data_IF_255689567364
#
_entry.id   IF_255689567364
#
_cell.length_a   1.000
_cell.length_b   1.000
_cell.length_c   1.000
_cell.angle_alpha   90.00
_cell.angle_beta   90.00
_cell.angle_gamma   90.00
#
_symmetry.space_group_name_H-M   'P 1'
#
loop_
_entity.id
_entity.type
_entity.pdbx_description
1 polymer ?
#
# COMPACT_ATOMS: atom_id res chain seq x y z
N UNK A 1 -35.76 31.89 31.53
CA UNK A 1 -34.32 32.36 30.99
C UNK A 1 -33.17 31.30 31.28
N UNK A 2 -33.20 30.44 30.06
CA UNK A 2 -32.13 29.34 30.07
C UNK A 2 -31.06 29.76 29.08
N UNK A 3 -30.34 29.86 29.56
CA UNK A 3 -29.53 30.09 27.87
C UNK A 3 -28.93 28.90 27.33
N UNK A 4 -28.95 29.20 26.26
CA UNK A 4 -28.21 27.65 25.29
C UNK A 4 -26.92 27.98 25.04
N UNK A 5 -25.65 27.28 25.75
CA UNK A 5 -24.88 27.29 25.54
C UNK A 5 -24.63 26.78 24.06
N UNK A 6 -24.27 27.28 22.94
CA UNK A 6 -24.27 26.40 21.70
C UNK A 6 -22.86 26.12 22.11
N UNK A 7 -22.41 24.76 21.27
CA UNK A 7 -20.94 23.92 20.95
C UNK A 7 -20.92 24.55 19.63
N UNK A 8 -19.93 25.38 19.53
CA UNK A 8 -19.16 25.92 18.31
C UNK A 8 -18.44 24.78 17.79
N UNK A 9 -18.63 24.75 16.87
CA UNK A 9 -18.96 24.03 15.25
C UNK A 9 -17.80 23.74 14.91
N UNK A 10 -17.40 22.22 14.80
CA UNK A 10 -16.47 21.30 14.31
C UNK A 10 -17.28 21.20 12.42
N UNK A 11 -16.72 22.34 11.76
CA UNK A 11 -17.15 22.16 10.93
C UNK A 11 -17.00 20.92 9.83
N UNK A 12 -17.94 19.48 10.21
CA UNK A 12 -17.55 18.08 9.58
C UNK A 12 -18.68 18.64 8.20
N UNK A 13 -18.11 18.20 7.13
CA UNK A 13 -18.74 17.99 6.01
C UNK A 13 -18.82 16.74 5.51
N UNK A 14 -19.84 16.01 5.86
CA UNK A 14 -20.24 14.98 4.80
C UNK A 14 -20.13 14.71 3.79
N UNK A 15 -19.74 13.88 2.50
CA UNK A 15 -19.38 13.84 1.46
C UNK A 15 -20.67 12.37 1.06
N UNK A 16 -20.96 12.07 0.04
CA UNK A 16 -22.37 11.17 -0.28
C UNK A 16 -21.90 10.20 0.04
N UNK A 17 -20.70 9.32 0.51
CA UNK A 17 -20.01 7.93 1.15
C UNK A 17 -20.31 7.77 2.98
N UNK A 18 -20.87 9.60 2.87
CA UNK A 18 -21.09 9.20 4.83
C UNK A 18 -20.10 9.48 5.63
N UNK A 19 -19.12 9.83 5.05
CA UNK A 19 -17.72 9.89 5.62
C UNK A 19 -17.34 11.56 6.20
N UNK A 20 -16.85 11.70 7.68
CA UNK A 20 -16.86 12.89 7.99
C UNK A 20 -15.20 13.36 7.85
N UNK A 21 -15.10 14.29 7.07
CA UNK A 21 -14.22 15.15 7.12
C UNK A 21 -13.76 16.34 7.52
N UNK A 22 -12.52 16.49 7.72
CA UNK A 22 -11.86 17.38 8.42
C UNK A 22 -11.25 18.43 7.40
N UNK A 23 -12.30 19.20 6.66
CA UNK A 23 -12.05 20.30 5.33
C UNK A 23 -11.40 21.44 5.80
N UNK A 24 -11.21 21.83 6.97
CA UNK A 24 -11.26 23.28 7.56
C UNK A 24 -9.49 22.81 8.08
N UNK A 25 -9.30 21.83 8.80
CA UNK A 25 -7.59 21.12 9.09
C UNK A 25 -6.95 20.85 7.83
N UNK A 26 -5.33 19.94 8.57
CA UNK A 26 -4.69 19.81 7.25
C UNK A 26 -3.71 21.26 6.36
N UNK A 27 -3.68 22.41 7.04
CA UNK A 27 -3.42 23.03 6.17
C UNK A 27 -1.98 23.45 6.69
N UNK A 28 -1.17 24.37 6.40
CA UNK A 28 -0.06 25.48 7.16
C UNK A 28 -0.29 25.95 8.14
N UNK A 29 -1.99 26.82 8.44
CA UNK A 29 -2.45 27.18 9.24
C UNK A 29 -2.82 26.57 10.41
N UNK A 30 -3.88 25.54 9.82
CA UNK A 30 -4.48 24.38 10.90
C UNK A 30 -4.01 23.14 10.59
N UNK A 31 -2.67 22.82 10.87
CA UNK A 31 -2.08 21.11 10.95
C UNK A 31 -3.07 20.27 11.19
N UNK A 32 -3.58 19.15 11.23
CA UNK A 32 -3.70 18.03 11.04
C UNK A 32 -3.36 17.54 12.78
N UNK A 33 -3.59 17.46 13.44
CA UNK A 33 -2.86 16.75 15.11
C UNK A 33 -2.81 15.14 14.95
N UNK A 34 -1.42 14.60 14.70
CA UNK A 34 -1.32 13.12 14.31
C UNK A 34 -0.42 12.68 15.56
N UNK A 35 -1.16 10.95 16.01
CA UNK A 35 -0.13 10.42 17.19
C UNK A 35 0.48 9.62 16.07
N UNK A 36 1.36 9.15 16.84
CA UNK A 36 2.24 7.81 16.05
C UNK A 36 2.60 6.72 17.23
N UNK A 37 1.59 5.35 17.33
CA UNK A 37 2.29 4.79 17.71
C UNK A 37 3.29 3.41 17.11
N UNK A 38 3.77 3.12 17.95
CA UNK A 38 5.16 1.86 17.35
C UNK A 38 6.38 2.61 16.86
N UNK A 39 7.50 3.22 17.52
CA UNK A 39 8.42 3.86 17.33
C UNK A 39 9.77 2.82 16.66
N UNK A 40 9.29 1.79 15.88
CA UNK A 40 10.34 0.95 15.59
C UNK A 40 10.84 1.48 14.09
N UNK A 41 11.51 0.43 13.45
CA UNK A 41 12.21 0.74 11.83
C UNK A 41 10.76 1.65 11.25
N UNK A 42 9.77 1.52 11.49
CA UNK A 42 8.51 1.88 10.13
C UNK A 42 8.47 3.40 10.86
N UNK A 43 8.15 3.32 12.08
CA UNK A 43 7.85 4.38 13.39
C UNK A 43 8.62 5.47 12.77
N UNK A 44 10.19 5.66 13.19
CA UNK A 44 10.92 6.71 12.89
C UNK A 44 11.13 6.99 11.44
N UNK A 45 10.38 6.28 10.28
CA UNK A 45 10.48 6.70 8.91
C UNK A 45 9.08 7.83 9.03
N UNK A 46 8.20 7.36 9.25
CA UNK A 46 6.63 7.79 9.56
C UNK A 46 6.93 9.58 9.84
N UNK A 47 7.43 9.15 11.52
CA UNK A 47 7.83 10.24 11.96
C UNK A 47 8.64 11.61 11.48
N UNK A 48 9.33 11.20 10.52
CA UNK A 48 10.16 11.49 10.03
C UNK A 48 9.22 12.82 8.63
N UNK A 49 8.70 11.75 8.08
CA UNK A 49 7.79 12.26 6.81
C UNK A 49 6.68 13.19 7.37
N UNK A 50 5.97 12.77 8.52
CA UNK A 50 4.88 13.72 9.21
C UNK A 50 5.18 15.08 9.60
N UNK A 51 6.53 14.85 10.29
CA UNK A 51 6.90 16.45 10.44
C UNK A 51 7.30 17.33 9.17
N UNK A 52 8.08 16.73 7.91
CA UNK A 52 8.35 17.19 6.84
C UNK A 52 7.02 17.72 6.17
N UNK A 53 5.73 16.92 6.46
CA UNK A 53 4.84 17.08 5.40
C UNK A 53 4.17 18.80 5.95
N UNK A 54 3.39 19.24 5.48
CA UNK A 54 2.65 20.75 5.66
C UNK A 54 1.30 20.22 5.84
N UNK A 55 0.77 20.79 6.70
CA UNK A 55 -0.39 20.42 7.41
C UNK A 55 -0.70 19.29 7.80
N UNK A 56 0.45 18.42 8.71
CA UNK A 56 0.59 17.99 9.89
C UNK A 56 1.32 17.71 10.20
N UNK A 57 1.37 18.05 11.69
CA UNK A 57 1.77 18.11 13.54
C UNK A 57 1.74 16.68 14.33
N UNK A 58 2.97 16.41 14.68
CA UNK A 58 3.05 15.21 15.35
C UNK A 58 3.13 15.77 16.29
N UNK A 59 2.13 15.34 17.32
CA UNK A 59 1.39 15.60 18.82
C UNK A 59 1.70 14.98 19.98
N UNK A 60 1.69 13.55 19.44
CA UNK A 60 2.37 12.34 20.28
C UNK A 60 2.74 11.12 19.65
N UNK A 61 3.47 10.79 20.83
CA UNK A 61 4.20 9.41 20.26
C UNK A 61 3.70 8.36 21.48
N UNK A 62 3.84 7.34 20.92
CA UNK A 62 3.07 5.84 22.02
C UNK A 62 4.40 4.46 21.49
N UNK A 63 4.90 3.89 22.91
CA UNK A 63 5.31 2.92 22.41
C UNK A 63 6.21 2.45 23.62
N UNK A 64 4.93 0.78 24.54
CA UNK A 64 5.76 0.03 25.17
C UNK A 64 6.81 -0.05 25.26
N UNK A 65 7.95 -0.57 24.69
CA UNK A 65 9.29 -0.88 24.43
C UNK A 65 10.16 0.37 24.58
N UNK A 66 9.57 1.72 24.85
CA UNK A 66 10.26 2.88 24.67
C UNK A 66 10.81 3.12 23.05
N UNK A 67 11.41 4.44 23.20
CA UNK A 67 11.98 4.97 21.84
C UNK A 67 13.47 4.83 21.64
N UNK A 68 13.84 3.31 20.94
CA UNK A 68 15.25 2.80 20.58
C UNK A 68 16.10 3.76 19.97
N UNK A 69 15.41 4.91 18.93
CA UNK A 69 15.39 5.36 17.65
C UNK A 69 15.52 6.99 18.21
N UNK A 70 15.33 7.51 18.98
CA UNK A 70 15.41 9.25 19.21
C UNK A 70 13.83 9.28 18.38
N UNK A 71 13.23 8.84 18.39
CA UNK A 71 11.81 8.87 17.26
C UNK A 71 10.88 10.27 17.35
N UNK A 72 11.10 10.14 19.34
CA UNK A 72 9.70 11.08 20.08
C UNK A 72 10.25 12.83 19.34
N UNK A 73 12.05 12.96 19.65
CA UNK A 73 12.17 13.81 19.93
C UNK A 73 12.08 14.70 20.99
N UNK A 74 11.29 15.90 21.45
CA UNK A 74 11.13 16.25 22.22
C UNK A 74 9.67 16.14 23.40
N UNK A 75 9.00 15.59 22.48
CA UNK A 75 7.59 14.70 22.87
C UNK A 75 8.31 13.40 23.80
N UNK A 76 7.39 13.38 24.94
CA UNK A 76 6.96 12.43 25.93
C UNK A 76 6.67 11.12 25.31
N UNK A 77 7.40 9.93 25.64
CA UNK A 77 6.88 8.40 24.80
C UNK A 77 5.51 8.40 25.61
N UNK A 78 4.83 8.14 25.38
CA UNK A 78 3.10 7.23 25.90
C UNK A 78 3.15 5.89 26.13
N UNK A 79 2.90 5.32 27.23
CA UNK A 79 3.17 3.97 27.13
C UNK A 79 2.01 3.19 25.77
N UNK A 80 1.60 3.60 25.54
CA UNK A 80 -0.02 3.04 24.95
C UNK A 80 -0.74 3.70 23.91
N UNK A 81 -1.59 3.13 23.50
CA UNK A 81 -2.88 3.55 22.44
C UNK A 81 -3.96 4.65 23.42
N UNK A 82 -4.18 4.54 24.44
CA UNK A 82 -4.75 5.04 25.34
C UNK A 82 -4.49 6.36 25.40
N UNK A 83 -3.32 6.07 26.35
CA UNK A 83 -2.71 7.46 26.48
C UNK A 83 -1.99 8.50 25.04
N UNK A 84 -2.03 7.96 24.35
CA UNK A 84 -1.76 8.40 22.44
C UNK A 84 -3.22 8.99 22.25
N UNK A 85 -4.32 8.72 22.45
CA UNK A 85 -6.15 8.96 22.58
C UNK A 85 -6.05 10.33 23.10
N UNK A 86 -6.03 10.25 24.33
CA UNK A 86 -5.79 11.73 25.55
C UNK A 86 -5.10 12.62 25.28
N UNK A 87 -3.74 12.33 24.32
CA UNK A 87 -4.02 13.71 24.10
C UNK A 87 -4.62 14.63 22.72
N UNK A 88 -5.58 14.08 22.29
CA UNK A 88 -6.36 15.10 21.50
C UNK A 88 -5.97 14.75 19.79
N UNK A 89 -6.56 13.80 19.16
CA UNK A 89 -5.86 13.45 18.22
C UNK A 89 -7.27 13.86 16.86
N UNK A 90 -6.79 14.41 15.33
CA UNK A 90 -7.04 14.65 14.86
C UNK A 90 -7.16 13.29 13.88
N UNK A 91 -5.41 12.39 13.96
CA UNK A 91 -5.38 11.58 12.46
C UNK A 91 -4.42 10.55 13.67
N UNK A 92 -4.11 9.17 13.38
CA UNK A 92 -2.78 8.82 13.94
C UNK A 92 -2.64 7.84 13.17
N UNK A 93 -0.88 7.10 13.14
CA UNK A 93 -0.48 6.42 12.18
C UNK A 93 -0.09 5.45 13.31
N UNK A 94 -0.14 4.08 12.95
CA UNK A 94 -0.38 2.74 13.22
C UNK A 94 1.40 2.11 12.81
N UNK A 95 2.32 1.73 13.23
CA UNK A 95 3.44 1.30 12.51
C UNK A 95 4.02 0.09 13.88
N UNK A 96 3.29 -0.39 14.67
CA UNK A 96 3.32 -1.00 15.84
C UNK A 96 3.47 -2.77 15.05
N UNK A 97 4.56 -3.93 15.19
CA UNK A 97 3.93 -5.14 15.06
C UNK A 97 2.48 -5.97 14.48
N UNK A 98 2.41 -6.36 13.26
CA UNK A 98 0.93 -6.72 13.08
C UNK A 98 -0.14 -7.46 13.49
N UNK A 99 0.80 -8.20 14.75
CA UNK A 99 -0.29 -9.12 15.61
C UNK A 99 -1.11 -7.79 16.52
N UNK A 100 -0.97 -6.80 16.54
CA UNK A 100 -1.36 -5.77 17.21
C UNK A 100 -2.01 -4.50 16.73
N UNK A 101 -2.15 -4.77 15.25
CA UNK A 101 -2.82 -3.71 14.37
C UNK A 101 -4.28 -3.54 14.58
N UNK A 102 -4.85 -4.67 14.75
CA UNK A 102 -6.18 -5.05 15.20
C UNK A 102 -6.40 -4.05 16.36
N UNK A 103 -6.33 -4.19 17.31
CA UNK A 103 -6.88 -3.88 19.03
C UNK A 103 -6.47 -2.37 18.77
N UNK A 104 -5.06 -2.05 18.53
CA UNK A 104 -4.92 -0.51 18.14
C UNK A 104 -5.70 0.52 17.09
N UNK A 105 -5.81 -0.39 16.14
CA UNK A 105 -6.89 0.19 14.86
C UNK A 105 -7.97 0.63 15.54
N UNK A 106 -8.63 -0.46 16.32
CA UNK A 106 -10.17 -0.70 16.86
C UNK A 106 -10.24 0.50 17.88
N UNK A 107 -9.07 0.63 18.90
CA UNK A 107 -8.99 1.39 19.95
C UNK A 107 -9.44 3.09 19.29
N UNK A 108 -8.81 3.47 18.41
CA UNK A 108 -8.58 4.53 17.38
C UNK A 108 -9.61 4.83 16.96
N UNK A 109 -10.62 3.76 16.29
CA UNK A 109 -12.01 3.89 15.61
C UNK A 109 -12.88 4.18 16.86
N UNK A 110 -13.18 3.75 17.71
CA UNK A 110 -13.95 3.98 18.75
C UNK A 110 -14.15 5.44 19.48
N UNK A 111 -12.09 6.17 19.61
CA UNK A 111 -12.07 7.38 19.93
C UNK A 111 -12.41 8.35 18.56
N UNK A 112 -12.97 7.83 17.64
CA UNK A 112 -13.12 8.82 16.52
C UNK A 112 -12.04 9.30 16.12
N UNK A 113 -10.63 8.65 15.45
CA UNK A 113 -9.61 8.94 15.01
C UNK A 113 -9.68 8.51 13.72
N UNK A 114 -9.22 9.35 12.70
CA UNK A 114 -8.99 8.78 11.33
C UNK A 114 -7.69 8.47 11.26
N UNK A 115 -7.31 7.00 10.35
CA UNK A 115 -5.90 6.27 10.89
C UNK A 115 -5.01 5.76 10.01
N UNK A 116 -4.29 5.83 9.52
CA UNK A 116 -3.32 5.10 8.61
C UNK A 116 -3.09 3.57 9.54
N UNK A 117 -2.74 2.44 9.15
CA UNK A 117 -2.53 1.12 9.43
C UNK A 117 -1.49 0.76 8.81
N UNK A 118 -0.64 0.74 8.91
CA UNK A 118 0.92 0.20 8.11
C UNK A 118 0.19 -1.55 7.56
N UNK A 119 1.00 -2.19 6.66
CA UNK A 119 0.99 -2.63 5.98
C UNK A 119 0.96 -4.16 6.40
N UNK A 120 0.20 -5.95 6.62
CA UNK A 120 -0.73 -5.61 5.97
C UNK A 120 -1.86 -5.16 7.29
N UNK A 121 -2.78 -4.84 6.59
CA UNK A 121 -4.04 -4.22 7.82
C UNK A 121 -4.05 -4.70 9.02
N UNK A 122 -3.92 -6.53 9.45
CA UNK A 122 -4.31 -6.58 10.51
C UNK A 122 -3.44 -8.53 10.32
N UNK A 123 -3.37 -8.97 11.01
CA UNK A 123 -2.35 -10.28 10.61
C UNK A 123 -3.61 -11.13 10.08
N UNK A 124 -4.43 -11.20 9.97
CA UNK A 124 -5.65 -12.72 9.24
C UNK A 124 -6.64 -11.33 8.39
N UNK A 125 -7.22 -11.84 7.32
CA UNK A 125 -8.61 -11.14 6.68
C UNK A 125 -9.55 -11.06 7.69
N UNK A 126 -9.99 -11.88 8.38
CA UNK A 126 -11.03 -11.94 9.65
C UNK A 126 -10.90 -10.17 10.41
N UNK A 127 -9.99 -10.45 10.79
CA UNK A 127 -9.02 -9.36 11.71
C UNK A 127 -9.35 -8.40 11.13
N UNK A 128 -8.64 -8.34 9.71
CA UNK A 128 -8.90 -7.10 8.76
C UNK A 128 -10.28 -6.30 8.39
N UNK A 129 -11.29 -7.34 8.27
CA UNK A 129 -12.46 -7.28 8.02
C UNK A 129 -13.20 -6.38 9.32
N UNK A 130 -13.30 -6.64 10.32
CA UNK A 130 -13.53 -6.11 11.68
C UNK A 130 -12.36 -4.51 11.99
N UNK A 131 -11.68 -4.42 11.76
CA UNK A 131 -11.05 -3.28 11.12
C UNK A 131 -11.91 -2.69 10.51
N UNK A 132 -11.82 -3.00 9.28
CA UNK A 132 -12.32 -1.77 8.31
C UNK A 132 -13.90 -1.38 8.19
N UNK A 133 -14.54 -2.63 8.75
CA UNK A 133 -16.11 -2.15 9.31
C UNK A 133 -16.22 -1.11 10.02
N UNK A 134 -15.30 -1.11 11.18
CA UNK A 134 -15.21 -0.36 12.43
C UNK A 134 -14.71 1.17 11.93
N UNK A 135 -14.47 1.27 11.06
CA UNK A 135 -13.76 2.50 9.75
C UNK A 135 -15.15 3.42 9.08
N UNK A 136 -15.80 1.99 8.65
CA UNK A 136 -16.94 2.44 7.70
C UNK A 136 -18.05 2.78 8.88
N UNK A 137 -18.25 2.14 9.45
CA UNK A 137 -19.68 2.08 10.49
C UNK A 137 -19.52 3.65 11.01
N UNK A 138 -18.29 4.12 11.85
CA UNK A 138 -18.10 5.33 12.05
C UNK A 138 -17.99 6.82 11.17
N UNK A 139 -17.82 6.36 9.64
CA UNK A 139 -17.59 7.60 8.88
C UNK A 139 -16.31 8.37 8.92
N UNK A 140 -15.18 7.01 8.97
CA UNK A 140 -13.95 7.92 9.45
C UNK A 140 -13.21 6.95 8.12
N UNK A 141 -12.12 8.28 7.45
CA UNK A 141 -10.81 7.93 6.70
C UNK A 141 -9.63 6.28 7.79
N UNK A 142 -10.24 5.12 7.35
CA UNK A 142 -9.47 4.37 7.33
C UNK A 142 -8.50 3.94 5.86
N UNK A 143 -6.81 4.06 5.96
CA UNK A 143 -5.91 3.90 5.50
C UNK A 143 -5.04 2.88 5.31
N UNK A 144 -4.54 1.98 4.59
CA UNK A 144 -3.19 1.00 4.78
C UNK A 144 -2.27 1.62 4.15
N UNK A 145 -1.12 1.35 4.74
CA UNK A 145 0.23 1.66 3.83
C UNK A 145 1.08 0.82 3.42
N UNK A 146 0.13 0.94 2.08
CA UNK A 146 0.80 0.24 0.37
C UNK A 146 1.72 1.07 -0.04
N UNK A 147 2.68 1.80 0.72
CA UNK A 147 3.61 2.97 -0.05
C UNK A 147 3.86 2.53 -1.69
N UNK A 148 3.80 1.45 -2.24
CA UNK A 148 4.33 0.92 -3.46
C UNK A 148 3.70 1.56 -4.14
N UNK A 149 2.20 2.54 -4.29
CA UNK A 149 1.75 2.72 -4.82
C UNK A 149 1.15 4.05 -4.92
N UNK A 150 2.54 4.75 -4.34
CA UNK A 150 2.94 6.22 -4.12
C UNK A 150 4.45 6.34 -4.97
N UNK A 151 4.81 4.95 -5.18
CA UNK A 151 6.09 5.18 -6.28
C UNK A 151 6.07 5.64 -7.70
N UNK A 152 6.45 6.99 -8.07
CA UNK A 152 6.63 7.73 -9.00
C UNK A 152 6.41 6.95 -10.47
N UNK A 153 7.03 5.49 -10.64
CA UNK A 153 7.57 4.64 -11.60
C UNK A 153 5.63 4.10 -11.82
N UNK A 154 5.16 3.66 -10.61
CA UNK A 154 3.70 3.06 -10.63
C UNK A 154 2.49 3.72 -11.05
N UNK A 155 2.70 4.93 -10.05
CA UNK A 155 1.80 6.37 -10.59
C UNK A 155 1.95 6.44 -11.72
N UNK A 156 2.86 6.98 -12.52
CA UNK A 156 2.91 7.26 -13.97
C UNK A 156 3.03 6.22 -14.94
N UNK A 157 2.77 4.60 -14.33
CA UNK A 157 2.28 3.70 -15.58
C UNK A 157 0.77 3.94 -15.15
N UNK A 158 0.40 3.97 -14.04
CA UNK A 158 -1.19 3.87 -13.92
C UNK A 158 -1.91 5.14 -14.96
N UNK A 159 -1.18 6.43 -14.46
CA UNK A 159 -1.58 7.42 -15.52
C UNK A 159 -1.99 7.15 -16.99
N UNK A 160 -1.06 6.58 -17.37
CA UNK A 160 -0.70 6.23 -18.19
C UNK A 160 -2.18 5.05 -18.91
N UNK A 161 -2.02 4.08 -18.21
CA UNK A 161 -2.87 3.16 -18.64
C UNK A 161 -4.56 3.37 -18.23
N UNK A 162 -4.94 4.82 -17.38
CA UNK A 162 -5.95 5.20 -17.27
C UNK A 162 -6.37 6.01 -18.70
N UNK A 163 -5.10 6.51 -19.40
CA UNK A 163 -5.05 7.04 -20.43
C UNK A 163 -4.93 6.49 -21.69
N UNK A 164 -5.88 5.21 -21.85
CA UNK A 164 -5.50 3.98 -22.77
C UNK A 164 -4.61 4.11 -23.75
N UNK A 165 -3.06 4.13 -23.34
CA UNK A 165 -2.00 4.11 -23.62
C UNK A 165 -1.43 2.88 -24.45
N UNK A 166 -1.73 2.04 -23.37
CA UNK A 166 -1.24 0.27 -23.56
C UNK A 166 -2.98 -0.33 -24.29
N UNK A 167 -4.11 0.16 -24.74
CA UNK A 167 -5.22 -0.60 -24.95
C UNK A 167 -5.40 -1.58 -23.84
N UNK A 168 -5.85 -2.68 -24.61
CA UNK A 168 -6.28 -3.89 -23.12
C UNK A 168 -5.29 -4.51 -22.75
N UNK A 169 -5.34 -4.57 -21.26
CA UNK A 169 -4.34 -5.43 -20.61
C UNK A 169 -4.50 -7.01 -20.64
N UNK A 170 -3.18 -7.34 -21.04
CA UNK A 170 -3.33 -8.70 -21.18
C UNK A 170 -2.92 -9.74 -19.72
N UNK A 171 -1.67 -8.67 -19.34
CA UNK A 171 -0.60 -9.49 -18.20
C UNK A 171 -0.40 -8.60 -17.16
N UNK A 172 0.08 -8.79 -15.93
CA UNK A 172 0.87 -8.03 -14.91
C UNK A 172 2.26 -8.99 -14.26
N UNK A 173 2.97 -8.97 -14.91
CA UNK A 173 4.08 -9.32 -14.08
C UNK A 173 4.85 -9.27 -13.11
N UNK A 174 5.57 -9.38 -11.75
CA UNK A 174 6.36 -8.36 -10.79
C UNK A 174 7.41 -9.37 -10.47
N UNK A 175 8.53 -8.72 -10.10
CA UNK A 175 9.73 -9.69 -9.91
C UNK A 175 10.11 -9.11 -8.16
N UNK A 176 9.88 -9.33 -7.32
CA UNK A 176 10.53 -8.54 -6.19
C UNK A 176 11.40 -9.33 -5.32
N UNK A 177 12.83 -9.21 -5.53
CA UNK A 177 14.21 -10.28 -4.89
C UNK A 177 14.66 -9.50 -4.01
N UNK A 178 15.34 -9.95 -3.23
CA UNK A 178 16.88 -8.99 -2.40
C UNK A 178 17.37 -9.87 -1.68
N UNK A 179 18.11 -10.32 -0.95
CA UNK A 179 18.90 -10.58 0.07
C UNK A 179 17.72 -10.41 1.69
N UNK A 180 17.87 -11.62 2.04
CA UNK A 180 17.12 -11.45 3.66
C UNK A 180 17.35 -10.19 4.64
N UNK A 181 16.12 -9.57 4.71
CA UNK A 181 16.14 -8.34 6.00
C UNK A 181 16.06 -8.76 7.16
N UNK A 182 17.49 -8.95 7.95
CA UNK A 182 17.65 -8.86 9.60
C UNK A 182 16.54 -8.99 10.55
N UNK A 183 15.34 -8.07 10.10
CA UNK A 183 14.57 -7.21 10.90
C UNK A 183 12.91 -7.71 11.05
N UNK A 184 13.49 -8.87 9.99
CA UNK A 184 12.04 -9.64 9.80
C UNK A 184 11.95 -10.69 10.34
N UNK A 185 11.28 -11.27 11.64
CA UNK A 185 11.22 -12.28 12.20
C UNK A 185 10.11 -13.12 12.49
N UNK A 186 9.19 -12.54 12.33
CA UNK A 186 7.72 -12.83 12.48
C UNK A 186 6.48 -13.86 11.50
N UNK A 187 7.21 -13.15 10.32
CA UNK A 187 6.40 -13.77 9.03
C UNK A 187 7.40 -13.94 7.63
N UNK A 188 6.78 -14.66 7.09
CA UNK A 188 7.47 -15.34 5.75
C UNK A 188 7.27 -13.57 4.38
N UNK A 189 7.98 -14.22 3.31
CA UNK A 189 7.80 -13.57 2.22
C UNK A 189 6.71 -13.24 1.46
N UNK A 190 5.82 -13.78 1.67
CA UNK A 190 4.56 -13.90 1.22
C UNK A 190 3.70 -12.58 1.93
N UNK A 191 3.55 -12.39 2.96
CA UNK A 191 3.00 -11.46 4.16
C UNK A 191 3.84 -10.00 3.99
N UNK A 192 5.56 -10.44 3.66
CA UNK A 192 6.10 -9.04 3.90
C UNK A 192 6.54 -8.58 2.70
N UNK A 193 6.80 -9.28 1.83
CA UNK A 193 7.17 -8.67 0.28
C UNK A 193 5.99 -8.90 -0.70
N UNK A 194 5.42 -10.38 -0.71
CA UNK A 194 4.62 -10.37 -1.82
C UNK A 194 2.90 -9.59 -1.57
N UNK A 195 2.64 -8.72 -0.51
CA UNK A 195 1.28 -8.03 -0.22
C UNK A 195 1.54 -7.29 -0.89
N UNK A 196 2.93 -6.40 -1.28
CA UNK A 196 3.42 -5.60 -2.30
C UNK A 196 2.64 -5.74 -3.54
N UNK A 197 3.49 -6.42 -3.94
CA UNK A 197 2.77 -6.88 -5.61
C UNK A 197 1.57 -7.65 -5.90
N UNK A 198 0.96 -8.04 -4.70
CA UNK A 198 -0.37 -8.32 -4.95
C UNK A 198 -1.03 -7.16 -5.12
N UNK A 199 -1.23 -6.41 -3.89
CA UNK A 199 -1.91 -4.60 -3.73
C UNK A 199 -1.79 -4.28 -5.30
N UNK A 200 -0.30 -3.57 -5.31
CA UNK A 200 0.24 -3.46 -6.56
C UNK A 200 -0.84 -3.74 -8.20
N UNK A 201 -0.32 -4.75 -8.04
CA UNK A 201 -1.58 -5.72 -9.38
C UNK A 201 -2.70 -5.51 -9.85
N UNK A 202 -3.40 -5.39 -8.67
CA UNK A 202 -4.79 -5.25 -8.60
C UNK A 202 -5.10 -4.06 -8.69
N UNK A 203 -4.46 -2.99 -7.88
CA UNK A 203 -4.11 -1.34 -8.43
C UNK A 203 -3.82 -1.03 -9.79
N UNK A 204 -2.96 -1.38 -10.73
CA UNK A 204 -1.93 -1.25 -11.93
C UNK A 204 -3.24 -1.84 -12.93
N UNK A 205 -3.95 -3.13 -12.56
CA UNK A 205 -4.97 -3.18 -13.47
C UNK A 205 -6.02 -2.85 -13.64
N UNK A 206 -6.51 -2.33 -12.31
CA UNK A 206 -8.18 -1.70 -11.97
C UNK A 206 -8.97 -3.33 -12.10
N UNK A 207 -8.38 -4.14 -11.76
CA UNK A 207 -9.46 -5.18 -11.71
C UNK A 207 -9.06 -6.43 -10.75
N UNK A 208 -10.16 -7.11 -9.73
CA UNK A 208 -9.82 -8.13 -8.85
C UNK A 208 -9.45 -9.50 -8.80
N UNK A 209 -8.59 -9.78 -8.09
CA UNK A 209 -8.08 -11.45 -8.67
C UNK A 209 -9.55 -12.14 -8.57
N UNK A 210 -9.30 -12.94 -9.54
CA UNK A 210 -10.40 -14.46 -9.11
C UNK A 210 -9.63 -15.84 -9.09
N UNK A 211 -8.45 -15.71 -9.26
CA UNK A 211 -8.11 -17.22 -8.63
C UNK A 211 -6.31 -16.85 -8.45
N UNK A 212 -6.04 -17.84 -7.72
CA UNK A 212 -4.49 -18.40 -7.55
C UNK A 212 -3.78 -19.29 -7.35
N UNK A 213 -2.94 -19.84 -7.93
CA UNK A 213 -1.69 -20.96 -8.13
C UNK A 213 -0.13 -20.29 -7.77
N UNK A 214 0.00 -21.26 -6.30
CA UNK A 214 1.46 -20.80 -5.53
C UNK A 214 2.04 -21.75 -5.40
N UNK A 215 3.33 -21.79 -5.11
CA UNK A 215 4.58 -22.39 -4.65
C UNK A 215 5.35 -21.63 -3.76
N UNK A 216 5.79 -22.16 -2.90
CA UNK A 216 6.83 -21.71 -1.56
C UNK A 216 7.77 -22.70 -1.21
N UNK A 217 8.90 -21.97 -0.80
CA UNK A 217 10.08 -22.70 -0.32
C UNK A 217 10.13 -22.54 0.92
N UNK A 218 11.11 -22.99 1.97
CA UNK A 218 11.90 -22.80 2.62
C UNK A 218 13.35 -23.25 2.36
N UNK A 219 14.33 -22.23 2.42
CA UNK A 219 15.66 -22.92 1.90
C UNK A 219 16.71 -22.31 2.82
N UNK A 220 16.11 -21.19 4.07
CA UNK A 220 17.20 -20.54 4.49
C UNK A 220 17.12 -21.21 5.90
N UNK A 221 16.37 -22.56 6.05
CA UNK A 221 15.85 -22.80 7.65
C UNK A 221 15.19 -22.69 8.45
N UNK A 222 14.28 -21.21 8.10
CA UNK A 222 13.53 -20.46 8.81
C UNK A 222 12.24 -21.55 8.64
N UNK A 223 11.09 -20.96 10.01
CA UNK A 223 9.92 -21.65 9.78
C UNK A 223 9.01 -21.26 8.81
N UNK A 224 9.09 -19.75 8.20
CA UNK A 224 8.56 -18.96 7.62
C UNK A 224 8.82 -19.19 5.89
N UNK A 225 8.18 -19.33 4.58
CA UNK A 225 8.17 -19.29 3.78
C UNK A 225 9.73 -18.07 3.47
N UNK A 226 10.43 -18.28 2.30
CA UNK A 226 11.60 -17.32 1.99
C UNK A 226 12.00 -17.09 0.29
N UNK A 227 11.05 -17.94 -0.48
CA UNK A 227 10.60 -18.08 -1.61
C UNK A 227 9.37 -18.06 -2.11
N UNK A 228 8.97 -17.48 -3.25
CA UNK A 228 7.21 -17.63 -3.59
C UNK A 228 7.53 -17.49 -5.03
N UNK A 229 6.89 -18.60 -5.89
CA UNK A 229 5.97 -18.04 -7.16
C UNK A 229 4.44 -18.17 -7.04
N UNK A 230 4.00 -17.29 -7.90
CA UNK A 230 2.54 -17.93 -7.92
C UNK A 230 2.02 -16.89 -9.48
N UNK A 231 1.08 -17.65 -9.37
CA UNK A 231 0.44 -17.04 -10.93
C UNK A 231 -1.41 -16.72 -10.65
N UNK A 232 -1.95 -16.70 -11.39
CA UNK A 232 -3.17 -15.80 -11.14
C UNK A 232 -4.40 -14.99 -12.26
N UNK A 233 -5.36 -15.26 -12.39
CA UNK A 233 -6.37 -14.52 -13.09
C UNK A 233 -6.92 -13.25 -12.72
N UNK A 234 -6.99 -12.25 -13.08
CA UNK A 234 -7.61 -11.39 -12.63
C UNK A 234 -9.19 -11.07 -13.26
N UNK A 235 -10.48 -10.41 -13.13
CA UNK A 235 -11.13 -10.01 -13.64
C UNK A 235 -11.13 -9.55 -14.82
N UNK A 236 -11.73 -10.19 -16.07
CA UNK A 236 -11.38 -10.23 -17.27
C UNK A 236 -10.08 -10.65 -18.06
N UNK A 237 -9.97 -11.18 -17.70
CA UNK A 237 -9.33 -12.74 -18.11
C UNK A 237 -7.86 -12.02 -18.02
N UNK A 238 -7.47 -10.99 -17.22
CA UNK A 238 -5.81 -10.43 -17.12
C UNK A 238 -5.12 -11.78 -16.21
N UNK A 239 -3.82 -12.11 -16.94
CA UNK A 239 -2.65 -13.00 -16.48
C UNK A 239 -1.87 -12.44 -15.42
N UNK A 240 -1.65 -12.74 -14.24
CA UNK A 240 -0.95 -12.41 -13.14
C UNK A 240 0.58 -13.48 -12.75
N UNK A 241 1.70 -12.88 -12.51
CA UNK A 241 2.58 -13.58 -12.15
C UNK A 241 3.79 -12.73 -10.86
N UNK A 242 4.01 -13.71 -10.51
CA UNK A 242 4.69 -13.21 -8.95
C UNK A 242 6.06 -13.82 -8.81
N UNK A 243 6.92 -12.91 -8.77
CA UNK A 243 8.28 -13.97 -8.33
C UNK A 243 8.96 -13.44 -7.17
N UNK A 244 8.79 -13.99 -5.74
CA UNK A 244 9.21 -12.87 -4.62
C UNK A 244 10.33 -14.07 -3.78
N UNK A 245 11.50 -13.45 -3.43
CA UNK A 245 12.13 -13.86 -2.45
C UNK A 245 13.04 -13.18 -1.57
N UNK A 246 13.57 -13.07 -0.93
CA UNK A 246 15.07 -13.32 0.29
C UNK A 246 16.09 -14.01 0.18
N UNK A 247 16.31 -14.61 -1.17
CA UNK A 247 17.71 -15.71 -1.19
C UNK A 247 18.37 -15.02 -2.54
N UNK A 248 18.01 -13.75 -3.02
CA UNK A 248 18.89 -13.49 -4.26
C UNK A 248 19.68 -12.05 -3.06
N UNK A 249 21.16 -12.37 -4.25
CA UNK A 249 22.03 -11.23 -3.32
C UNK A 249 21.89 -9.58 -3.72
N UNK A 250 21.22 -10.01 -4.87
CA UNK A 250 20.35 -8.08 -5.54
C UNK A 250 19.36 -8.08 -5.37
N UNK A 251 18.85 -6.66 -5.34
CA UNK A 251 18.05 -6.09 -5.49
C UNK A 251 17.14 -6.32 -6.63
N UNK A 252 16.19 -6.03 -6.61
CA UNK A 252 14.97 -6.25 -7.84
C UNK A 252 13.94 -6.13 -7.87
N UNK A 253 12.75 -4.74 -8.33
CA UNK A 253 11.46 -4.25 -7.66
C UNK A 253 11.17 -4.11 -9.22
N UNK A 254 10.60 -4.66 -9.99
CA UNK A 254 10.09 -4.75 -11.56
C UNK A 254 8.85 -5.42 -11.54
N UNK A 255 7.65 -4.08 -12.54
CA UNK A 255 6.55 -4.66 -12.81
C UNK A 255 6.51 -4.59 -14.11
N UNK A 256 6.03 -4.99 -14.71
CA UNK A 256 5.57 -5.46 -16.44
C UNK A 256 4.06 -5.33 -16.59
N UNK A 257 3.96 -4.84 -17.84
CA UNK A 257 2.14 -4.75 -17.67
C UNK A 257 2.48 -4.67 -19.51
N UNK A 258 2.01 -5.95 -19.83
CA UNK A 258 1.61 -5.98 -21.41
C UNK A 258 0.28 -5.87 -21.87
N UNK A 259 0.18 -5.57 -22.90
CA UNK A 259 -1.08 -4.97 -23.42
C UNK A 259 -1.35 -5.13 -25.16
N UNK A 260 -2.16 -4.42 -25.36
CA UNK A 260 -2.38 -4.45 -27.34
C UNK A 260 -1.30 -3.55 -28.02
N UNK A 261 -0.84 -2.53 -27.20
CA UNK A 261 0.07 -1.74 -27.75
C UNK A 261 1.44 -1.85 -27.60
N UNK A 262 1.69 -2.59 -27.15
CA UNK A 262 3.09 -2.74 -26.16
C UNK A 262 3.30 -3.83 -24.82
N UNK A 263 4.32 -2.83 -23.80
CA UNK A 263 4.74 -3.04 -22.86
C UNK A 263 5.32 -2.41 -22.27
N UNK A 264 4.47 -1.69 -20.71
CA UNK A 264 5.15 -1.01 -19.78
C UNK A 264 6.31 -1.89 -19.11
N UNK A 265 7.60 -1.37 -18.31
CA UNK A 265 8.40 -1.97 -17.74
C UNK A 265 8.92 -0.44 -16.52
N UNK A 266 8.20 -1.14 -15.26
CA UNK A 266 8.17 -0.07 -14.17
C UNK A 266 9.53 -0.73 -13.05
N UNK A 267 10.75 -0.42 -13.04
CA UNK A 267 11.61 -0.11 -12.13
C UNK A 267 11.14 0.46 -10.50
N UNK A 268 10.81 0.49 -9.39
CA UNK A 268 10.27 0.65 -8.66
C UNK A 268 11.90 0.92 -7.03
N UNK A 269 12.78 0.35 -7.76
CA UNK A 269 14.33 1.14 -7.03
C UNK A 269 14.18 2.13 -7.42
N UNK A 270 14.84 2.44 -9.17
CA UNK A 270 14.78 3.45 -9.61
C UNK A 270 13.88 4.70 -9.77
N UNK A 271 12.41 4.17 -9.60
CA UNK A 271 11.14 5.16 -9.80
C UNK A 271 11.58 5.62 -11.90
N UNK A 272 11.68 4.36 -12.23
CA UNK A 272 12.14 4.22 -13.71
C UNK A 272 10.87 3.61 -14.75
N UNK A 273 9.95 4.50 -15.33
CA UNK A 273 9.28 3.41 -16.39
C UNK A 273 9.75 3.55 -17.49
N UNK A 274 10.13 2.65 -18.98
CA UNK A 274 10.25 2.47 -20.30
C UNK A 274 8.63 2.14 -20.71
N UNK A 275 8.27 2.32 -21.61
CA UNK A 275 7.07 1.76 -23.07
C UNK A 275 8.67 1.36 -23.84
N UNK A 276 7.52 -0.02 -24.36
CA UNK A 276 8.16 -0.38 -25.62
C UNK A 276 6.90 -0.89 -26.52
N UNK A 277 7.00 -0.08 -27.35
CA UNK A 277 5.58 0.07 -28.27
C UNK A 277 5.86 -1.41 -29.80
N UNK A 278 4.69 -1.53 -29.84
CA UNK A 278 4.65 -2.90 -30.65
C UNK A 278 4.93 -1.90 -31.79
N UNK A 279 6.08 -2.63 -32.87
CA UNK A 279 6.42 -1.75 -34.15
C UNK A 279 5.56 -2.86 -35.26
N UNK A 280 5.40 -1.57 -36.50
CA UNK A 280 4.37 -1.93 -36.98
C UNK A 280 5.66 -1.76 -38.51
N UNK A 281 6.84 -1.98 -38.23
CA UNK A 281 7.71 -1.62 -39.60
C UNK A 281 8.24 -3.19 -39.97
N UNK A 282 7.41 -3.62 -41.15
CA UNK A 282 8.01 -4.89 -41.47
C UNK A 282 9.51 -5.65 -41.87
N UNK A 283 9.60 -6.68 -40.54
CA UNK A 283 11.30 -7.06 -40.30
C UNK A 283 11.46 -7.60 -41.60
N UNK A 284 12.79 -7.64 -42.49
CA UNK A 284 12.97 -7.63 -43.78
C UNK A 284 13.65 -9.39 -43.77
N UNK A 285 13.42 -9.72 -42.31
CA UNK A 285 14.06 -11.20 -42.09
C UNK A 285 12.26 -11.88 -42.00
N UNK A 286 12.03 -11.92 -43.40
CA UNK A 286 10.83 -12.91 -43.80
C UNK A 286 10.48 -14.04 -42.65
N UNK A 287 11.56 -14.88 -42.24
CA UNK A 287 11.33 -15.99 -41.62
C UNK A 287 11.14 -15.84 -40.13
N UNK A 288 11.56 -14.41 -39.87
CA UNK A 288 11.15 -14.03 -38.16
C UNK A 288 10.23 -13.28 -37.89
N UNK A 289 9.81 -12.28 -39.18
CA UNK A 289 8.87 -12.00 -38.89
C UNK A 289 7.32 -13.30 -38.62
N UNK A 290 7.10 -14.25 -39.65
CA UNK A 290 6.05 -15.01 -39.55
C UNK A 290 5.99 -16.02 -38.43
N UNK A 291 7.14 -15.73 -37.33
CA UNK A 291 7.00 -16.31 -35.68
C UNK A 291 6.89 -15.19 -34.71
N UNK A 292 6.96 -14.10 -35.03
CA UNK A 292 6.68 -13.13 -34.33
C UNK A 292 5.40 -12.43 -34.30
N UNK A 293 4.29 -12.56 -34.05
CA UNK A 293 2.93 -12.03 -34.01
C UNK A 293 3.12 -10.32 -33.83
N UNK A 294 4.09 -9.65 -33.12
CA UNK A 294 4.52 -8.42 -33.18
C UNK A 294 6.02 -8.04 -33.55
N UNK A 295 6.09 -7.20 -34.05
CA UNK A 295 7.67 -6.65 -34.55
C UNK A 295 8.68 -5.38 -33.02
N UNK A 296 9.55 -5.14 -33.00
CA UNK A 296 10.07 -4.41 -32.18
C UNK A 296 9.90 -2.98 -32.47
N UNK A 297 9.35 -1.96 -32.35
CA UNK A 297 8.52 -0.72 -32.53
C UNK A 297 9.97 0.45 -31.18
N UNK A 298 9.12 1.58 -31.36
CA UNK A 298 9.87 2.65 -30.60
C UNK A 298 10.00 2.30 -28.84
N UNK A 299 11.01 2.43 -28.42
CA UNK A 299 11.27 2.46 -26.62
C UNK A 299 11.45 3.94 -26.33
N UNK A 300 10.46 4.38 -25.06
CA UNK A 300 10.46 5.41 -24.85
C UNK A 300 10.52 5.34 -23.24
N UNK A 301 11.81 5.92 -22.49
CA UNK A 301 11.56 6.13 -20.90
C UNK A 301 11.45 7.74 -20.82
N UNK A 302 10.35 7.43 -19.86
CA UNK A 302 9.62 8.88 -19.02
C UNK A 302 10.46 9.86 -18.33
N UNK A 303 10.76 10.67 -18.58
CA UNK A 303 11.49 11.82 -17.35
C UNK A 303 10.11 11.67 -16.62
N UNK A 304 10.15 11.38 -15.12
CA UNK A 304 9.21 11.23 -14.25
C UNK A 304 9.78 12.19 -12.84
N UNK A 305 9.58 13.14 -12.23
CA UNK A 305 9.56 13.55 -10.88
C UNK A 305 9.54 12.62 -9.64
N UNK A 306 10.58 12.45 -9.11
CA UNK A 306 10.54 11.39 -8.18
C UNK A 306 10.45 11.79 -6.93
N UNK A 307 9.41 11.85 -6.53
CA UNK A 307 9.51 12.27 -5.09
C UNK A 307 9.31 10.89 -3.75
N UNK A 308 9.87 11.26 -2.71
CA UNK A 308 9.38 10.47 -1.95
C UNK A 308 8.49 9.47 -1.64
N UNK A 309 8.33 8.23 -1.75
CA UNK A 309 7.02 7.71 -1.78
C UNK A 309 5.95 7.52 -0.50
N UNK A 310 6.73 7.66 0.50
CA UNK A 310 6.39 7.38 2.28
C UNK A 310 5.72 9.18 2.03
N UNK A 311 6.09 9.81 1.29
CA UNK A 311 5.84 11.39 1.70
C UNK A 311 4.52 11.70 1.08
N UNK A 312 4.54 11.33 -0.48
CA UNK A 312 3.14 10.93 -0.98
C UNK A 312 2.12 10.35 -0.29
N UNK A 313 2.39 9.29 0.62
CA UNK A 313 1.36 8.40 1.15
C UNK A 313 0.74 9.13 2.46
N UNK A 314 1.44 10.12 3.08
CA UNK A 314 1.15 10.26 3.72
C UNK A 314 -0.02 12.24 3.54
N UNK A 315 1.03 12.63 2.03
CA UNK A 315 -0.10 13.80 1.78
C UNK A 315 -1.30 13.20 1.14
N UNK A 316 -1.34 11.74 0.88
CA UNK A 316 -2.64 11.72 0.50
C UNK A 316 -3.55 10.93 1.41
N UNK A 317 -3.01 10.66 2.50
CA UNK A 317 -3.72 10.32 4.11
C UNK A 317 -4.26 11.55 4.39
N UNK A 318 -3.65 12.57 4.35
CA UNK A 318 -4.02 13.54 4.67
C UNK A 318 -5.12 14.62 4.32
N UNK A 319 -4.86 14.23 2.34
CA UNK A 319 -5.97 14.71 1.57
C UNK A 319 -7.29 14.07 1.59
N UNK A 320 -7.29 12.69 2.02
CA UNK A 320 -8.38 12.17 2.09
C UNK A 320 -8.91 12.40 3.08
N UNK A 321 -8.65 12.90 4.57
CA UNK A 321 -9.12 13.05 5.75
C UNK A 321 -9.25 14.34 5.39
N UNK A 322 -9.26 15.14 4.67
CA UNK A 322 -9.64 16.61 4.37
C UNK A 322 -10.88 16.31 3.40
N UNK A 323 -10.96 15.74 2.70
CA UNK A 323 -11.70 15.31 1.96
C UNK A 323 -11.40 16.05 0.44
N UNK A 324 -10.36 16.02 0.48
CA UNK A 324 -9.70 16.95 -1.17
C UNK A 324 -9.19 15.62 -1.92
N UNK A 325 -9.00 14.20 -1.58
CA UNK A 325 -8.66 14.00 -2.33
C UNK A 325 -8.84 12.18 -2.21
N UNK A 326 -9.35 11.19 -3.23
CA UNK A 326 -9.83 9.79 -2.34
C UNK A 326 -8.15 8.83 -2.52
N UNK A 327 -6.98 9.41 -3.44
CA UNK A 327 -5.89 8.21 -3.48
C UNK A 327 -5.08 7.41 -2.34
N UNK A 328 -5.43 7.46 -1.46
CA UNK A 328 -5.10 6.52 -0.02
C UNK A 328 -5.84 5.40 -0.57
N UNK A 329 -4.72 4.17 -0.11
CA UNK A 329 -5.17 3.00 -0.06
C UNK A 329 -6.09 2.60 0.98
N UNK A 330 -7.54 2.31 0.99
CA UNK A 330 -8.42 2.09 1.20
C UNK A 330 -8.36 0.89 2.53
N UNK A 331 -8.94 0.50 3.58
CA UNK A 331 -9.11 -0.64 4.67
C UNK A 331 -9.36 -1.72 3.88
N UNK A 332 -10.58 -1.45 2.58
CA UNK A 332 -11.23 -2.79 2.60
C UNK A 332 -10.41 -3.10 0.90
N UNK A 333 -9.71 -2.18 0.68
CA UNK A 333 -9.17 -2.64 -0.32
C UNK A 333 -7.32 -3.30 -0.06
N UNK A 334 -6.68 -3.10 1.52
CA UNK A 334 -5.99 -3.83 1.95
C UNK A 334 -6.61 -5.37 2.60
N UNK A 335 -8.01 -5.43 3.09
CA UNK A 335 -8.77 -6.43 3.45
C UNK A 335 -8.71 -7.16 1.72
N UNK A 336 -9.25 -6.31 0.76
CA UNK A 336 -8.65 -7.66 -0.17
C UNK A 336 -7.69 -8.16 -0.94
N UNK A 337 -6.89 -7.33 -0.34
CA UNK A 337 -4.98 -7.59 -0.77
C UNK A 337 -4.74 -8.64 0.11
N UNK A 338 -5.25 -8.94 1.55
CA UNK A 338 -4.84 -10.35 2.37
C UNK A 338 -5.96 -11.16 2.36
N UNK A 339 -6.94 -11.35 1.55
CA UNK A 339 -8.09 -12.71 1.35
C UNK A 339 -7.02 -13.18 0.03
N UNK A 340 -6.60 -12.53 -0.77
CA UNK A 340 -5.24 -12.69 -2.04
C UNK A 340 -4.07 -13.59 -1.24
N UNK A 341 -3.38 -12.85 0.10
CA UNK A 341 -2.36 -13.36 0.63
C UNK A 341 -2.56 -14.74 1.30
N UNK A 342 -3.66 -15.05 2.04
CA UNK A 342 -4.33 -16.11 2.42
C UNK A 342 -4.29 -17.44 1.20
N UNK A 343 -5.40 -16.63 0.02
CA UNK A 343 -5.39 -17.78 -0.83
C UNK A 343 -4.19 -18.23 -1.99
N UNK A 344 -2.76 -17.10 -1.61
CA UNK A 344 -1.52 -17.90 -1.87
C UNK A 344 -0.59 -18.93 -1.33
N UNK A 345 -1.23 -18.98 0.21
CA UNK A 345 -0.60 -19.35 1.47
C UNK A 345 -1.45 -20.72 1.69
N UNK A 346 -2.71 -20.63 1.65
CA UNK A 346 -3.34 -21.94 1.10
C UNK A 346 -3.10 -22.62 -0.15
N UNK A 347 -2.80 -22.14 -1.38
CA UNK A 347 -2.62 -22.83 -2.25
C UNK A 347 -1.23 -23.30 -2.40
N UNK A 348 -0.45 -22.86 -2.00
CA UNK A 348 0.62 -23.56 -2.00
C UNK A 348 0.33 -24.84 -0.68
N UNK A 349 0.45 -24.75 0.08
CA UNK A 349 -0.12 -25.64 1.40
C UNK A 349 -1.14 -26.58 0.68
N UNK A 350 -1.97 -26.55 -0.06
CA UNK A 350 -2.52 -27.58 -0.52
C UNK A 350 -2.47 -28.25 -1.96
N UNK A 351 -1.39 -27.52 -2.71
CA UNK A 351 -1.04 -27.50 -4.16
C UNK A 351 -2.38 -27.80 -4.88
N UNK A 352 -3.26 -26.98 -5.04
CA UNK A 352 -4.72 -26.43 -5.67
C UNK A 352 -4.56 -24.79 -6.24
N UNK A 353 -5.20 -24.66 -7.30
CA UNK A 353 -5.77 -23.39 -7.48
C UNK A 353 -7.20 -23.25 -6.15
N UNK A 354 -6.74 -21.71 -5.75
CA UNK A 354 -7.52 -21.40 -5.02
C UNK A 354 -9.19 -20.17 -5.55
N UNK A 355 -9.91 -20.23 -6.07
CA UNK A 355 -10.83 -19.39 -5.78
C UNK A 355 -10.94 -18.06 -5.06
N UNK A 356 -10.88 -16.85 -5.63
CA UNK A 356 -11.72 -15.91 -4.79
C UNK A 356 -12.86 -15.04 -5.04
#
# INVERSE_FOLDING_TARGET
MCENVALDGLATTTDTSGVHHLSDKGTADNPLRVGLIGLGSMGRHHARVIRATEGMELVAVADPGGDRFGVAGELPVLPDVHALIDAGLDTAMVAVPTVYHEDVALALAEAGVHTMVEKPIAHDAAAGRRVAAAFAERGLVGAVGYVERCNPALRALRERLDAGELGEVYQVLTRRQGPFPARISDVGVVKDLATHDIDLTAWVAGARYTSVAAQVTHRSGRQTEDMMVATGLLEGGIIVGHQVNWLTPFKERVTIVTGEKGSFVADTLTGDLTFHANGTVASTWDQVAAFRGVSEGDVIRYAIPKREPLALEQESFRDAVRGVSQRHVTMAEGVATLDVVEAVLTSASENRTVEL
#
